data_IF_802558948125
#
_entry.id   IF_802558948125
#
_cell.length_a   1.000
_cell.length_b   1.000
_cell.length_c   1.000
_cell.angle_alpha   90.00
_cell.angle_beta   90.00
_cell.angle_gamma   90.00
#
_symmetry.space_group_name_H-M   'P 1'
#
loop_
_entity.id
_entity.type
_entity.pdbx_description
1 polymer ?
#
# COMPACT_ATOMS: atom_id res chain seq x y z
N UNK A 1 -23.59 54.77 48.18
CA UNK A 1 -24.82 54.14 47.35
C UNK A 1 -24.63 53.59 46.29
N UNK A 2 -24.66 52.68 45.27
CA UNK A 2 -25.19 52.00 44.20
C UNK A 2 -23.94 51.36 43.65
N UNK A 3 -24.32 50.14 43.01
CA UNK A 3 -23.38 49.16 42.13
C UNK A 3 -22.82 49.88 41.41
N UNK A 4 -21.70 49.76 40.40
CA UNK A 4 -21.70 49.16 39.32
C UNK A 4 -20.64 48.03 38.90
N UNK A 5 -21.51 46.81 38.13
CA UNK A 5 -20.61 45.88 37.33
C UNK A 5 -19.79 46.47 36.39
N UNK A 6 -17.87 45.50 36.39
CA UNK A 6 -17.54 45.70 35.19
C UNK A 6 -17.03 44.40 34.88
N UNK A 7 -17.70 43.78 33.69
CA UNK A 7 -17.15 42.52 33.11
C UNK A 7 -16.17 42.13 32.53
N UNK A 8 -15.79 40.76 33.01
CA UNK A 8 -14.99 40.11 32.27
C UNK A 8 -15.47 39.94 30.91
N UNK A 9 -14.31 40.62 30.05
CA UNK A 9 -14.07 40.46 28.62
C UNK A 9 -13.50 38.76 28.18
N UNK A 10 -14.12 38.02 27.83
CA UNK A 10 -13.45 36.65 27.22
C UNK A 10 -13.12 36.82 26.00
N UNK A 11 -11.78 36.47 26.07
CA UNK A 11 -11.15 36.66 24.72
C UNK A 11 -11.56 35.11 24.04
N UNK A 12 -12.64 35.88 22.96
CA UNK A 12 -12.52 34.79 21.75
C UNK A 12 -11.44 34.84 20.68
N UNK A 13 -10.93 33.82 21.08
CA UNK A 13 -9.75 33.76 19.57
C UNK A 13 -10.68 32.87 18.74
N UNK A 14 -10.28 33.70 17.69
CA UNK A 14 -11.12 33.27 16.02
C UNK A 14 -9.99 32.70 15.21
N UNK A 15 -9.64 31.39 15.34
CA UNK A 15 -8.56 30.64 14.49
C UNK A 15 -9.62 30.58 13.00
N UNK A 16 -8.71 31.59 12.19
CA UNK A 16 -8.93 31.57 10.99
C UNK A 16 -7.90 31.33 10.10
N UNK A 17 -7.26 30.21 9.73
CA UNK A 17 -6.34 29.70 9.46
C UNK A 17 -6.82 29.08 7.81
N UNK A 18 -7.01 30.22 7.01
CA UNK A 18 -6.73 30.26 5.25
C UNK A 18 -6.63 28.88 4.72
N UNK A 19 -7.04 28.13 3.85
CA UNK A 19 -7.15 27.47 3.21
C UNK A 19 -6.64 28.03 1.65
N UNK A 20 -5.35 27.90 1.75
CA UNK A 20 -5.03 28.90 0.34
C UNK A 20 -3.38 28.31 0.02
N UNK A 21 -3.16 27.02 -0.02
CA UNK A 21 -2.11 26.63 0.05
C UNK A 21 -1.85 25.27 -0.96
N UNK A 22 -3.23 24.99 -1.63
CA UNK A 22 -2.99 24.05 -2.39
C UNK A 22 -2.60 24.52 -3.89
N UNK A 23 -1.64 25.74 -4.11
CA UNK A 23 -0.80 25.51 -5.73
C UNK A 23 0.17 25.79 -5.40
N UNK A 24 1.30 24.76 -4.57
CA UNK A 24 2.70 25.05 -4.60
C UNK A 24 2.68 23.19 -5.27
N UNK A 25 3.73 23.35 -5.92
CA UNK A 25 4.20 22.29 -5.87
C UNK A 25 4.69 20.63 -5.55
N UNK A 26 4.15 19.64 -5.65
CA UNK A 26 3.93 18.56 -4.70
C UNK A 26 5.45 18.38 -3.46
N UNK A 27 4.79 18.28 -1.89
CA UNK A 27 6.02 18.65 -1.42
C UNK A 27 6.51 16.87 -2.52
N UNK A 28 8.17 16.86 -1.93
CA UNK A 28 8.13 15.10 -1.86
C UNK A 28 7.82 14.63 -1.31
N UNK A 29 7.27 13.25 -2.50
CA UNK A 29 6.88 12.38 -1.60
C UNK A 29 6.77 11.49 -0.56
N UNK A 30 6.26 11.44 0.29
CA UNK A 30 6.72 10.62 1.34
C UNK A 30 5.50 9.84 1.85
N UNK A 31 5.43 8.81 2.13
CA UNK A 31 4.47 7.89 2.74
C UNK A 31 4.37 6.92 3.46
N UNK A 32 3.17 6.21 3.82
CA UNK A 32 3.62 5.20 4.77
C UNK A 32 5.32 5.09 5.25
N UNK A 33 5.21 4.24 6.59
CA UNK A 33 6.96 4.37 6.77
C UNK A 33 6.78 2.78 6.62
N UNK A 34 7.96 2.68 5.41
CA UNK A 34 8.68 1.46 4.80
C UNK A 34 9.02 1.01 6.33
N UNK A 35 9.40 -0.55 6.24
CA UNK A 35 10.37 -0.90 7.79
C UNK A 35 11.96 -1.10 7.90
N UNK A 36 12.50 -0.38 6.72
CA UNK A 36 13.80 0.45 6.56
C UNK A 36 14.14 1.55 5.64
N UNK A 37 14.36 2.79 6.83
CA UNK A 37 14.66 4.07 6.42
C UNK A 37 16.35 4.39 6.11
N UNK A 38 16.47 5.22 5.22
CA UNK A 38 17.53 6.05 4.82
C UNK A 38 17.81 7.00 4.78
N UNK A 39 18.96 7.80 5.90
CA UNK A 39 18.61 9.23 7.05
C UNK A 39 19.79 10.04 6.35
N UNK A 40 20.86 9.19 6.11
CA UNK A 40 22.51 9.91 5.35
C UNK A 40 22.94 9.26 4.46
N UNK A 41 23.38 9.23 3.23
CA UNK A 41 24.27 8.82 2.11
C UNK A 41 25.51 8.25 2.88
N UNK A 42 25.37 6.82 3.36
CA UNK A 42 26.68 5.74 3.43
C UNK A 42 26.61 5.44 5.31
N UNK A 43 25.43 5.58 5.53
CA UNK A 43 25.18 5.11 6.64
C UNK A 43 23.94 3.96 6.43
N UNK A 44 24.20 2.88 7.69
CA UNK A 44 23.51 1.54 7.82
C UNK A 44 21.85 1.95 7.89
N UNK A 45 20.91 1.15 7.05
CA UNK A 45 19.31 1.13 7.28
C UNK A 45 18.86 1.43 8.59
N UNK A 46 18.11 1.89 9.23
CA UNK A 46 17.72 1.69 10.57
C UNK A 46 15.97 1.93 10.65
N UNK A 47 15.08 1.56 11.18
CA UNK A 47 13.46 0.85 11.44
C UNK A 47 12.91 2.33 11.30
N UNK A 48 12.28 3.06 10.39
CA UNK A 48 11.40 4.10 9.98
C UNK A 48 10.20 4.18 11.48
N UNK A 49 10.07 2.86 11.81
CA UNK A 49 9.04 3.50 12.84
C UNK A 49 8.38 1.93 14.06
N UNK A 50 10.18 1.58 14.45
CA UNK A 50 9.95 0.23 15.24
C UNK A 50 8.98 0.64 16.51
N UNK A 51 7.83 -0.25 16.68
CA UNK A 51 7.32 -0.52 17.58
C UNK A 51 7.97 0.11 19.15
N UNK A 52 7.71 0.76 20.06
CA UNK A 52 8.73 1.23 21.39
C UNK A 52 8.51 0.10 22.15
N UNK A 53 9.10 -0.52 23.11
CA UNK A 53 9.41 -1.81 24.07
C UNK A 53 8.45 -2.03 25.20
N UNK A 54 7.87 -0.25 25.64
CA UNK A 54 6.84 -0.45 26.10
C UNK A 54 5.27 -0.65 25.47
N UNK A 55 5.08 -0.48 24.48
CA UNK A 55 3.71 -0.64 23.78
C UNK A 55 3.46 -1.92 23.38
N UNK A 56 2.52 -2.65 24.20
CA UNK A 56 2.28 -4.08 23.96
C UNK A 56 1.62 -4.49 22.53
N UNK A 57 2.23 -5.96 22.40
CA UNK A 57 1.88 -6.85 21.34
C UNK A 57 0.38 -6.87 20.81
N UNK A 58 -0.55 -6.70 21.69
CA UNK A 58 -2.37 -6.92 21.66
C UNK A 58 -2.60 -5.54 22.22
N UNK A 59 -2.11 -4.47 22.18
CA UNK A 59 -3.05 -3.10 22.64
C UNK A 59 -3.05 -1.94 21.38
N UNK A 60 -3.37 -2.32 20.04
CA UNK A 60 -3.19 -1.65 18.93
C UNK A 60 -3.60 0.04 19.16
N UNK A 61 -4.86 0.20 20.08
CA UNK A 61 -5.28 1.19 20.75
C UNK A 61 -5.33 2.16 21.76
N UNK A 62 -3.99 1.49 22.57
CA UNK A 62 -3.54 2.62 23.42
C UNK A 62 -3.13 3.98 23.28
N UNK A 63 -3.63 4.69 23.84
CA UNK A 63 -3.42 6.23 23.11
C UNK A 63 -2.28 6.85 23.50
N UNK A 64 -1.48 6.16 24.48
CA UNK A 64 0.04 6.62 24.34
C UNK A 64 1.13 6.27 23.29
N UNK A 65 0.76 4.79 23.00
CA UNK A 65 1.39 4.32 21.79
C UNK A 65 1.10 4.85 20.29
N UNK A 66 0.01 4.94 20.55
CA UNK A 66 -0.81 5.50 19.18
C UNK A 66 -0.46 7.26 18.89
N UNK A 67 -0.34 7.94 19.95
CA UNK A 67 0.26 9.32 19.68
C UNK A 67 1.86 9.04 19.05
N UNK A 68 2.40 8.26 19.97
CA UNK A 68 4.09 8.15 19.73
C UNK A 68 4.23 7.64 18.47
N UNK A 69 3.36 6.86 17.57
CA UNK A 69 3.55 5.77 16.58
C UNK A 69 2.88 7.23 15.49
N UNK A 70 2.03 8.12 15.72
CA UNK A 70 1.85 8.89 14.75
C UNK A 70 2.51 9.91 14.81
N UNK A 71 3.45 10.56 15.54
CA UNK A 71 4.24 11.57 15.95
C UNK A 71 5.86 11.15 15.52
N UNK A 72 6.41 9.92 15.41
CA UNK A 72 7.20 8.93 14.66
C UNK A 72 6.91 8.48 12.88
N UNK A 73 5.48 8.60 12.68
CA UNK A 73 5.41 8.92 11.01
C UNK A 73 5.43 9.63 10.20
N UNK A 74 4.72 11.18 11.12
CA UNK A 74 5.03 11.99 10.63
C UNK A 74 6.47 12.73 10.49
N UNK A 75 7.33 12.35 10.90
CA UNK A 75 8.46 12.54 11.29
C UNK A 75 9.52 11.97 10.07
N UNK A 76 9.07 10.31 9.93
CA UNK A 76 9.33 9.70 9.31
C UNK A 76 9.07 9.89 7.09
N UNK A 77 8.08 10.90 7.75
CA UNK A 77 7.98 11.57 6.10
C UNK A 77 8.61 12.99 5.60
N UNK A 78 9.00 13.21 6.71
CA UNK A 78 10.12 14.38 6.19
C UNK A 78 11.90 13.62 5.65
N UNK A 79 11.91 12.09 5.39
CA UNK A 79 13.26 11.64 5.76
C UNK A 79 13.95 12.17 4.21
N UNK A 80 14.55 12.68 3.85
CA UNK A 80 15.00 13.09 2.59
C UNK A 80 15.42 11.42 1.75
N UNK A 81 15.96 10.42 1.79
CA UNK A 81 16.50 9.06 1.47
C UNK A 81 15.46 7.78 0.91
N UNK A 82 14.35 8.54 1.61
CA UNK A 82 13.38 7.09 1.27
C UNK A 82 13.44 6.05 2.60
N UNK A 83 12.72 5.00 1.99
CA UNK A 83 12.79 3.55 2.50
C UNK A 83 12.53 2.40 1.79
N UNK A 84 12.46 1.40 2.30
CA UNK A 84 12.49 0.58 1.80
C UNK A 84 11.37 -0.66 2.43
N UNK A 85 10.11 -1.52 2.08
CA UNK A 85 9.59 -2.60 2.39
C UNK A 85 10.24 -3.24 2.37
N UNK A 86 11.13 -4.51 3.77
CA UNK A 86 11.31 -5.80 3.18
C UNK A 86 9.97 -6.72 2.78
N UNK A 87 8.97 -6.12 3.61
CA UNK A 87 7.09 -7.20 3.25
C UNK A 87 6.99 -7.00 1.74
N UNK A 88 6.86 -5.52 0.65
CA UNK A 88 6.80 -5.51 -0.53
C UNK A 88 7.83 -5.21 -1.39
N UNK A 89 8.98 -5.35 -1.26
CA UNK A 89 10.13 -5.01 -1.72
C UNK A 89 10.84 -6.55 -1.50
N UNK A 90 11.86 -7.27 -0.89
CA UNK A 90 12.30 -8.06 -0.78
C UNK A 90 11.44 -9.71 -0.78
N UNK A 91 10.51 -9.48 -0.14
CA UNK A 91 9.54 -10.59 0.23
C UNK A 91 9.08 -11.00 -1.20
N UNK A 92 8.26 -9.64 -2.05
CA UNK A 92 7.95 -10.34 -3.20
C UNK A 92 8.77 -10.41 -4.11
N UNK A 93 10.03 -9.98 -3.98
CA UNK A 93 11.28 -10.21 -5.18
C UNK A 93 11.35 -11.98 -5.31
N UNK A 94 11.63 -12.50 -3.72
CA UNK A 94 12.04 -13.71 -3.20
C UNK A 94 10.80 -14.49 -3.72
N UNK A 95 9.69 -14.17 -3.19
CA UNK A 95 8.49 -15.19 -3.75
C UNK A 95 8.22 -15.40 -5.43
N UNK A 96 8.60 -14.07 -5.93
CA UNK A 96 8.23 -14.14 -7.62
C UNK A 96 9.21 -14.68 -8.09
N UNK A 97 10.57 -14.77 -7.36
CA UNK A 97 11.97 -15.72 -8.34
C UNK A 97 11.35 -17.14 -7.96
N UNK A 98 10.89 -17.28 -6.35
CA UNK A 98 10.50 -19.04 -5.86
C UNK A 98 9.50 -20.03 -7.07
N UNK A 99 8.64 -19.00 -7.22
CA UNK A 99 7.27 -19.25 -8.27
C UNK A 99 7.53 -19.47 -9.60
N UNK A 100 8.74 -18.97 -10.34
CA UNK A 100 9.11 -19.04 -11.43
C UNK A 100 9.74 -17.59 -12.79
N UNK A 101 9.04 -16.73 -12.01
CA UNK A 101 9.79 -15.70 -12.70
C UNK A 101 11.02 -15.64 -12.50
N UNK A 102 11.49 -15.09 -14.26
CA UNK A 102 12.66 -14.52 -14.09
C UNK A 102 13.43 -13.59 -13.26
N UNK A 103 15.03 -13.42 -13.36
CA UNK A 103 15.26 -12.58 -12.19
C UNK A 103 15.03 -10.98 -12.41
N UNK A 104 14.96 -10.32 -14.01
CA UNK A 104 14.30 -9.51 -14.23
C UNK A 104 13.22 -9.21 -14.00
N UNK A 105 12.34 -10.05 -13.89
CA UNK A 105 10.96 -10.07 -14.01
C UNK A 105 10.54 -9.50 -12.27
N UNK A 106 11.09 -10.75 -11.61
CA UNK A 106 11.20 -10.33 -10.16
C UNK A 106 11.35 -9.68 -9.71
N UNK A 107 12.63 -8.87 -10.46
CA UNK A 107 12.89 -7.30 -9.57
C UNK A 107 12.45 -6.21 -10.04
N UNK A 108 11.23 -6.00 -11.30
CA UNK A 108 10.54 -5.25 -11.58
C UNK A 108 8.95 -5.33 -11.10
N UNK A 109 8.69 -6.18 -10.86
CA UNK A 109 7.62 -7.18 -9.87
C UNK A 109 7.35 -6.30 -8.26
N UNK A 110 8.77 -6.43 -7.74
CA UNK A 110 9.40 -6.09 -6.68
C UNK A 110 9.56 -4.58 -6.34
N UNK A 111 10.08 -4.43 -7.39
CA UNK A 111 10.31 -2.48 -7.49
C UNK A 111 9.19 -1.33 -7.80
N UNK A 112 8.06 -2.82 -8.30
CA UNK A 112 6.83 -1.80 -8.70
C UNK A 112 5.54 -1.59 -7.63
N UNK A 113 6.26 -3.00 -6.85
CA UNK A 113 5.24 -2.58 -5.17
C UNK A 113 5.65 -1.90 -4.80
N UNK A 114 7.03 -1.56 -4.34
CA UNK A 114 7.33 -0.62 -3.46
C UNK A 114 7.60 0.71 -4.40
N UNK A 115 7.36 0.69 -5.64
CA UNK A 115 7.24 2.38 -6.27
C UNK A 115 5.75 2.61 -6.53
N UNK A 116 4.82 1.58 -5.79
CA UNK A 116 3.36 2.51 -5.79
C UNK A 116 3.16 3.26 -4.56
N UNK A 117 3.83 2.83 -3.14
CA UNK A 117 4.18 3.91 -2.26
C UNK A 117 5.18 4.75 -2.13
N UNK A 118 5.58 5.03 -2.99
CA UNK A 118 7.07 6.26 -3.04
C UNK A 118 6.82 6.92 -4.23
N UNK A 119 6.49 6.62 -5.09
CA UNK A 119 6.01 7.21 -6.65
C UNK A 119 7.02 6.82 -7.47
N UNK A 120 8.51 6.68 -7.05
CA UNK A 120 9.41 5.67 -7.42
C UNK A 120 10.43 4.76 -6.65
N UNK A 121 11.14 4.22 -6.89
CA UNK A 121 12.06 3.16 -6.21
C UNK A 121 13.55 3.15 -7.34
N UNK A 122 14.53 3.46 -6.57
CA UNK A 122 15.71 3.12 -6.62
C UNK A 122 16.20 2.35 -5.37
N UNK A 123 17.54 1.11 -5.91
CA UNK A 123 17.67 0.17 -4.60
C UNK A 123 19.26 0.75 -4.52
N UNK A 124 18.82 0.47 -2.77
CA UNK A 124 20.04 0.94 -1.86
C UNK A 124 20.66 -0.24 -1.63
N UNK A 125 21.87 0.57 -1.20
CA UNK A 125 22.37 -0.92 -0.32
C UNK A 125 22.65 -1.34 1.48
N UNK A 126 23.18 -2.12 2.03
CA UNK A 126 23.42 -1.75 3.48
C UNK A 126 23.75 -0.61 3.73
N UNK A 127 24.24 0.46 3.06
CA UNK A 127 24.91 1.33 3.88
C UNK A 127 23.94 2.95 3.23
N UNK A 128 23.20 2.51 3.12
CA UNK A 128 22.40 3.68 2.21
C UNK A 128 22.41 4.18 0.95
N UNK A 129 23.66 3.91 0.27
CA UNK A 129 23.93 4.56 -0.96
C UNK A 129 23.24 3.52 -1.99
N UNK A 130 22.91 4.34 -3.05
CA UNK A 130 22.20 3.70 -4.20
C UNK A 130 23.78 2.74 -5.03
N UNK A 131 22.73 1.67 -5.28
CA UNK A 131 23.79 0.59 -6.18
C UNK A 131 24.58 0.53 -7.01
N UNK A 132 25.38 0.56 -7.55
CA UNK A 132 26.48 0.86 -8.80
C UNK A 132 25.31 1.27 -10.04
N UNK A 133 24.51 0.35 -10.46
CA UNK A 133 23.56 0.32 -11.30
C UNK A 133 22.23 0.98 -11.13
N UNK A 134 22.18 2.03 -10.06
CA UNK A 134 20.72 2.65 -9.86
C UNK A 134 20.54 3.03 -10.60
N UNK A 135 20.50 3.72 -11.41
CA UNK A 135 20.50 4.23 -12.71
C UNK A 135 19.30 3.44 -13.64
N UNK A 136 19.62 2.04 -14.13
CA UNK A 136 19.07 1.30 -14.72
C UNK A 136 18.26 0.49 -14.22
N UNK A 137 18.32 0.47 -13.11
CA UNK A 137 17.32 -0.64 -11.99
C UNK A 137 16.02 0.90 -11.15
N UNK A 138 16.11 2.04 -11.50
CA UNK A 138 15.27 3.11 -10.91
C UNK A 138 13.90 2.81 -11.75
N UNK A 139 12.54 2.62 -11.13
CA UNK A 139 11.47 2.40 -11.20
C UNK A 139 11.01 3.89 -12.29
N UNK A 140 10.00 4.28 -13.51
CA UNK A 140 9.64 4.88 -13.70
C UNK A 140 8.75 6.20 -12.62
N UNK A 141 8.68 7.10 -12.97
CA UNK A 141 7.56 7.61 -12.08
C UNK A 141 6.12 7.35 -12.03
N UNK A 142 5.62 7.02 -10.92
CA UNK A 142 4.05 6.39 -10.98
C UNK A 142 3.63 7.06 -9.65
N UNK A 143 4.24 8.49 -9.07
CA UNK A 143 3.86 9.65 -8.29
C UNK A 143 2.05 9.46 -7.87
N UNK A 144 1.60 9.64 -9.11
CA UNK A 144 -0.08 9.50 -9.07
C UNK A 144 -0.40 8.52 -8.12
N UNK A 145 -0.14 7.13 -8.24
CA UNK A 145 -1.11 6.07 -7.30
C UNK A 145 -0.10 6.44 -5.73
N UNK A 146 0.41 7.15 -5.30
CA UNK A 146 1.26 7.75 -4.33
C UNK A 146 0.11 7.41 -2.66
N UNK A 147 -0.26 6.70 -1.86
CA UNK A 147 -0.84 6.91 -1.06
C UNK A 147 -1.40 8.45 -0.18
N UNK A 148 -0.44 9.14 -0.56
CA UNK A 148 -0.63 10.60 -0.10
C UNK A 148 -0.99 11.45 -1.05
N UNK A 149 -1.60 10.85 -2.10
CA UNK A 149 -1.74 11.57 -3.36
C UNK A 149 -3.40 11.97 -3.42
N UNK A 150 -3.70 12.26 -2.79
CA UNK A 150 -5.73 12.67 -2.55
C UNK A 150 -5.93 12.92 -3.88
N UNK A 151 -5.60 13.57 -4.39
CA UNK A 151 -5.81 14.61 -6.02
C UNK A 151 -5.79 13.57 -7.18
N UNK A 152 -4.91 12.74 -7.25
CA UNK A 152 -4.32 11.82 -8.37
C UNK A 152 -5.42 10.31 -8.43
N UNK A 153 -6.33 10.09 -7.00
CA UNK A 153 -6.84 9.04 -6.49
C UNK A 153 -5.76 7.59 -5.88
N UNK A 154 -4.50 8.08 -6.33
CA UNK A 154 -3.52 7.24 -5.16
C UNK A 154 -3.36 6.72 -4.25
N UNK A 155 -4.62 7.65 -3.09
CA UNK A 155 -4.71 7.42 -1.89
C UNK A 155 -5.76 5.65 -2.02
N UNK A 156 -6.50 5.63 -3.51
CA UNK A 156 -7.33 4.43 -3.26
C UNK A 156 -6.59 3.21 -3.92
N UNK A 157 -5.19 3.06 -4.03
CA UNK A 157 -4.88 1.96 -4.03
C UNK A 157 -3.67 1.78 -2.67
N UNK A 158 -4.29 2.37 -1.71
CA UNK A 158 -3.85 2.12 -0.39
C UNK A 158 -4.99 1.70 0.84
N UNK A 159 -6.15 2.53 0.38
CA UNK A 159 -7.15 2.07 1.35
C UNK A 159 -8.45 2.03 0.43
N UNK A 160 -8.40 0.72 0.16
CA UNK A 160 -9.60 -0.30 -0.61
C UNK A 160 -10.65 -0.83 0.40
N UNK A 161 -11.50 -0.17 0.72
CA UNK A 161 -13.08 -0.24 1.21
C UNK A 161 -13.45 -1.02 0.14
N UNK A 162 -14.64 -1.45 0.75
CA UNK A 162 -15.63 -2.36 -0.07
C UNK A 162 -16.48 -1.63 -0.88
N UNK A 163 -17.72 -1.77 -1.17
CA UNK A 163 -19.10 -1.75 -1.98
C UNK A 163 -19.75 -2.12 -0.88
N UNK A 164 -20.77 -2.27 -0.48
CA UNK A 164 -21.71 -2.61 0.35
C UNK A 164 -22.35 -2.05 1.07
N UNK A 165 -23.75 -2.57 1.37
CA UNK A 165 -25.29 -2.59 2.07
C UNK A 165 -24.78 -2.48 3.32
N UNK A 166 -25.70 -2.42 4.49
CA UNK A 166 -25.98 -2.39 5.85
C UNK A 166 -26.58 -3.88 5.76
N UNK A 167 -26.95 -4.29 5.38
CA UNK A 167 -27.21 -5.78 5.23
C UNK A 167 -26.37 -7.14 4.96
N UNK A 168 -25.02 -6.53 4.74
CA UNK A 168 -24.13 -7.41 3.75
C UNK A 168 -23.01 -7.88 5.07
N UNK A 169 -22.60 -8.80 4.82
CA UNK A 169 -21.84 -9.41 5.68
C UNK A 169 -20.42 -8.24 6.00
N UNK A 170 -19.53 -8.28 6.72
CA UNK A 170 -18.73 -7.88 7.33
C UNK A 170 -17.11 -8.68 6.29
N UNK A 171 -16.28 -7.87 5.71
CA UNK A 171 -15.50 -8.97 4.50
C UNK A 171 -14.10 -9.33 5.12
N UNK A 172 -13.58 -10.13 5.47
CA UNK A 172 -12.82 -10.67 5.44
C UNK A 172 -11.20 -10.04 4.94
N UNK A 173 -10.92 -9.41 5.31
CA UNK A 173 -10.06 -8.65 4.48
C UNK A 173 -8.71 -8.89 5.21
N UNK A 174 -8.67 -9.91 5.75
CA UNK A 174 -6.99 -10.56 6.23
C UNK A 174 -7.22 -11.92 4.71
N UNK A 175 -8.48 -12.13 4.38
CA UNK A 175 -8.23 -12.69 2.91
C UNK A 175 -9.51 -12.67 1.98
N UNK A 176 -9.01 -11.04 1.11
CA UNK A 176 -9.90 -10.29 0.84
C UNK A 176 -10.09 -11.41 -0.35
N UNK A 177 -11.78 -11.50 -0.55
CA UNK A 177 -12.13 -11.89 -1.92
C UNK A 177 -11.61 -11.47 -3.52
N UNK A 178 -10.63 -11.38 -3.98
CA UNK A 178 -9.81 -11.01 -5.14
C UNK A 178 -11.04 -11.42 -6.33
N UNK A 179 -11.93 -12.36 -6.58
CA UNK A 179 -12.99 -12.25 -7.05
C UNK A 179 -13.94 -12.06 -6.70
N UNK A 180 -14.68 -11.29 -6.48
CA UNK A 180 -15.66 -10.55 -5.69
C UNK A 180 -15.88 -9.14 -6.27
N UNK A 181 -16.34 -9.16 -7.68
CA UNK A 181 -16.18 -7.87 -8.46
C UNK A 181 -17.87 -7.08 -7.99
N UNK A 182 -18.32 -7.53 -6.91
CA UNK A 182 -19.03 -6.59 -6.67
C UNK A 182 -18.88 -5.70 -5.41
N UNK A 183 -18.54 -6.38 -4.40
CA UNK A 183 -18.20 -5.76 -3.04
C UNK A 183 -16.63 -5.52 -2.98
N UNK A 184 -15.55 -6.43 -3.34
CA UNK A 184 -13.80 -6.22 -3.73
C UNK A 184 -13.24 -5.44 -4.77
N UNK A 185 -14.60 -3.86 -5.13
CA UNK A 185 -14.06 -3.19 -6.61
C UNK A 185 -12.91 -2.80 -6.89
N UNK A 186 -12.21 -2.38 -6.09
CA UNK A 186 -10.62 -1.72 -6.41
C UNK A 186 -9.85 -2.81 -6.98
N UNK A 187 -9.91 -3.82 -5.68
CA UNK A 187 -8.99 -5.20 -6.02
C UNK A 187 -9.38 -5.99 -7.27
N UNK A 188 -10.49 -6.08 -7.07
CA UNK A 188 -10.70 -7.24 -8.26
C UNK A 188 -10.75 -6.34 -9.74
N UNK A 189 -10.74 -4.78 -9.83
CA UNK A 189 -10.39 -4.14 -11.09
C UNK A 189 -8.62 -4.04 -11.35
N UNK A 190 -8.13 -3.82 -10.12
CA UNK A 190 -6.44 -4.20 -10.69
C UNK A 190 -6.02 -5.09 -10.90
N UNK A 191 -6.52 -6.54 -9.92
CA UNK A 191 -6.15 -8.08 -10.83
C UNK A 191 -6.65 -8.42 -12.14
N UNK A 192 -7.73 -7.95 -12.82
CA UNK A 192 -8.27 -8.27 -13.97
C UNK A 192 -6.79 -7.26 -15.05
N UNK A 193 -6.95 -5.85 -14.78
CA UNK A 193 -5.91 -4.88 -15.60
C UNK A 193 -4.85 -5.61 -15.56
N UNK A 194 -3.88 -6.81 -14.04
CA UNK A 194 -2.55 -6.58 -14.34
C UNK A 194 -2.38 -7.68 -14.42
N UNK A 195 -3.30 -8.80 -14.76
CA UNK A 195 -3.65 -10.30 -16.03
C UNK A 195 -3.53 -9.97 -16.93
N UNK A 196 -4.26 -9.08 -17.79
CA UNK A 196 -4.72 -9.12 -18.89
C UNK A 196 -3.36 -7.99 -19.83
N UNK A 197 -2.55 -7.88 -18.88
CA UNK A 197 -0.62 -7.60 -19.45
C UNK A 197 -1.15 -6.68 -20.71
N UNK A 198 0.17 -5.93 -21.51
CA UNK A 198 0.38 -4.74 -21.88
C UNK A 198 -0.45 -4.53 -23.27
N UNK A 199 -0.79 -4.28 -23.67
CA UNK A 199 -1.27 -3.69 -25.02
C UNK A 199 -3.40 -4.04 -24.96
N UNK A 200 -3.58 -4.73 -23.54
CA UNK A 200 -4.99 -4.65 -23.66
C UNK A 200 -5.78 -3.55 -23.11
N UNK A 201 -6.70 -3.95 -24.30
CA UNK A 201 -8.42 -3.09 -23.54
C UNK A 201 -8.89 -2.50 -22.32
N UNK A 202 -7.95 -3.38 -21.37
CA UNK A 202 -8.48 -3.46 -20.10
C UNK A 202 -8.30 -2.18 -19.42
N UNK A 203 -9.22 -0.84 -18.93
CA UNK A 203 -8.67 -0.11 -18.32
C UNK A 203 -7.93 0.30 -16.91
N UNK A 204 -7.12 1.00 -16.25
CA UNK A 204 -6.75 0.98 -15.21
C UNK A 204 -7.97 2.38 -14.87
N UNK A 205 -8.97 2.78 -13.76
CA UNK A 205 -9.70 3.29 -13.39
C UNK A 205 -9.38 3.79 -11.93
N UNK A 206 -9.32 5.39 -12.01
CA UNK A 206 -9.73 5.77 -10.70
C UNK A 206 -10.81 5.23 -9.45
N UNK A 207 -10.32 5.00 -9.04
CA UNK A 207 -10.37 4.04 -7.37
C UNK A 207 -11.46 2.77 -8.09
N UNK A 208 -10.99 2.14 -9.11
CA UNK A 208 -10.98 1.00 -9.79
C UNK A 208 -12.64 1.07 -10.25
N UNK A 209 -13.32 2.51 -10.29
CA UNK A 209 -14.50 2.33 -10.90
C UNK A 209 -14.98 2.33 -12.40
N UNK A 210 -15.51 1.40 -12.87
CA UNK A 210 -15.75 1.37 -14.69
C UNK A 210 -17.28 1.57 -14.56
N UNK A 211 -17.95 1.76 -16.18
CA UNK A 211 -19.13 1.70 -15.80
C UNK A 211 -19.40 -0.07 -15.87
N UNK A 212 -21.01 0.09 -15.34
CA UNK A 212 -21.43 -1.15 -15.12
C UNK A 212 -21.25 -2.22 -15.97
N UNK A 213 -20.54 -3.53 -15.18
CA UNK A 213 -21.00 -4.46 -16.07
C UNK A 213 -21.97 -5.34 -16.80
N UNK A 214 -22.02 -5.98 -17.70
CA UNK A 214 -23.15 -6.90 -18.14
C UNK A 214 -23.94 -7.52 -16.68
N UNK A 215 -23.21 -7.50 -15.45
CA UNK A 215 -23.60 -8.34 -14.27
C UNK A 215 -23.95 -6.89 -13.37
N UNK A 216 -23.48 -5.88 -13.26
CA UNK A 216 -23.95 -4.84 -12.55
C UNK A 216 -22.90 -4.25 -11.48
N UNK A 217 -21.37 -4.77 -12.01
CA UNK A 217 -20.61 -4.76 -10.97
C UNK A 217 -19.56 -3.19 -11.81
N UNK A 218 -19.36 -2.71 -10.20
CA UNK A 218 -18.72 -1.75 -11.11
C UNK A 218 -16.96 -1.60 -11.38
N UNK A 219 -16.07 -2.84 -11.08
CA UNK A 219 -15.13 -3.50 -11.51
C UNK A 219 -14.70 -4.00 -12.96
N UNK A 220 -15.57 -4.59 -13.46
CA UNK A 220 -15.47 -5.48 -14.62
C UNK A 220 -16.00 -4.77 -16.07
N UNK A 221 -16.67 -3.48 -15.88
CA UNK A 221 -16.92 -2.48 -16.99
C UNK A 221 -16.01 -2.64 -18.15
N UNK A 222 -16.35 -2.91 -19.29
CA UNK A 222 -15.13 -2.22 -20.64
C UNK A 222 -14.67 -0.94 -20.57
N UNK A 223 -15.28 0.15 -19.60
CA UNK A 223 -14.93 1.30 -19.63
C UNK A 223 -14.68 2.42 -18.65
N UNK A 224 -13.71 3.02 -18.27
CA UNK A 224 -13.76 3.59 -16.97
C UNK A 224 -14.91 4.50 -16.77
N UNK A 225 -15.74 4.37 -15.14
CA UNK A 225 -17.11 5.11 -15.15
C UNK A 225 -16.62 6.60 -15.35
N UNK A 226 -18.57 6.96 -16.03
CA UNK A 226 -18.70 8.44 -16.85
C UNK A 226 -17.77 8.76 -17.87
N UNK A 227 -16.88 7.58 -18.50
CA UNK A 227 -16.08 7.85 -19.44
C UNK A 227 -15.51 9.56 -20.18
N UNK A 228 -16.22 10.18 -20.70
CA UNK A 228 -15.79 11.13 -21.07
C UNK A 228 -16.25 12.63 -20.10
N UNK A 229 -17.14 12.22 -19.43
CA UNK A 229 -18.11 12.68 -18.69
C UNK A 229 -18.01 12.07 -16.78
N UNK A 230 -16.78 12.28 -16.27
CA UNK A 230 -16.40 11.82 -14.99
C UNK A 230 -16.68 12.37 -13.94
N UNK A 231 -17.60 11.82 -12.88
CA UNK A 231 -18.54 11.90 -11.81
C UNK A 231 -17.66 11.97 -10.64
N UNK A 232 -17.56 12.75 -9.42
CA UNK A 232 -16.94 13.20 -8.28
C UNK A 232 -16.95 11.94 -7.45
N UNK A 233 -15.77 11.43 -7.00
CA UNK A 233 -15.95 10.54 -5.97
C UNK A 233 -15.28 11.33 -4.57
N UNK A 234 -16.35 11.34 -3.75
CA UNK A 234 -16.15 12.25 -2.18
C UNK A 234 -15.96 11.05 -1.30
N UNK A 235 -15.38 11.62 -0.77
CA UNK A 235 -14.79 10.19 0.77
C UNK A 235 -14.15 11.61 1.92
N UNK A 236 -13.91 10.71 2.70
CA UNK A 236 -13.69 11.03 4.24
C UNK A 236 -12.83 10.03 4.78
N UNK A 237 -12.02 10.52 5.38
CA UNK A 237 -10.53 9.64 5.77
C UNK A 237 -10.34 10.16 7.50
N UNK A 238 -10.58 9.40 8.42
CA UNK A 238 -10.33 9.98 9.85
C UNK A 238 -8.95 10.44 10.22
N UNK A 239 -9.05 11.30 11.30
CA UNK A 239 -8.04 11.81 12.14
C UNK A 239 -7.87 11.04 13.03
N UNK A 240 -9.04 11.27 13.89
CA UNK A 240 -9.63 10.90 15.13
C UNK A 240 -10.77 10.69 15.41
N UNK A 241 -11.39 9.85 15.11
CA UNK A 241 -13.45 9.83 14.79
C UNK A 241 -13.71 10.66 15.83
N UNK A 242 -14.70 11.95 15.76
CA UNK A 242 -15.52 11.98 14.23
C UNK A 242 -14.46 13.05 13.46
N UNK A 243 -13.54 13.31 14.02
CA UNK A 243 -12.80 14.49 13.17
C UNK A 243 -12.43 13.61 11.56
N UNK A 244 -12.49 14.16 10.53
CA UNK A 244 -11.98 13.56 9.65
C UNK A 244 -11.54 14.51 8.20
N UNK A 245 -10.36 14.42 7.57
CA UNK A 245 -10.01 14.62 6.06
C UNK A 245 -11.17 14.49 5.38
N UNK A 246 -11.72 15.48 4.69
CA UNK A 246 -12.68 15.08 3.44
C UNK A 246 -11.71 14.98 2.56
N UNK A 247 -11.67 14.21 1.31
CA UNK A 247 -11.21 14.06 0.20
C UNK A 247 -12.08 14.13 -1.08
N UNK A 248 -11.71 14.69 -2.35
CA UNK A 248 -12.44 14.87 -4.02
C UNK A 248 -11.49 14.00 -4.93
N UNK A 249 -11.64 12.80 -5.97
CA UNK A 249 -11.11 12.55 -6.73
C UNK A 249 -12.52 12.51 -7.65
N UNK A 250 -12.04 12.79 -8.96
CA UNK A 250 -12.80 11.70 -10.30
C UNK A 250 -12.68 11.16 -10.90
N UNK A 251 -13.96 10.03 -11.33
CA UNK A 251 -13.91 8.68 -12.08
C UNK A 251 -12.93 9.03 -13.87
N UNK A 252 -12.79 7.78 -13.75
CA UNK A 252 -12.24 8.24 -15.18
C UNK A 252 -10.97 7.46 -15.03
N UNK A 253 -9.63 7.94 -16.16
CA UNK A 253 -8.37 7.09 -16.56
C UNK A 253 -7.67 7.49 -15.01
N UNK A 254 -7.24 6.76 -14.19
CA UNK A 254 -6.30 6.77 -13.47
C UNK A 254 -5.13 8.03 -14.18
N UNK A 255 -4.49 8.66 -13.03
CA UNK A 255 -3.04 9.24 -12.84
C UNK A 255 -2.18 8.77 -13.01
N UNK A 256 -1.50 8.02 -13.80
CA UNK A 256 0.17 7.62 -13.46
C UNK A 256 1.11 8.09 -12.85
N UNK A 257 1.39 9.70 -13.62
CA UNK A 257 1.94 10.33 -12.97
C UNK A 257 2.29 12.07 -13.58
N UNK A 258 1.73 13.31 -13.27
CA UNK A 258 1.79 14.38 -13.47
C UNK A 258 0.72 14.12 -14.73
N UNK A 259 0.74 14.49 -16.01
CA UNK A 259 0.05 14.53 -16.95
C UNK A 259 0.02 13.49 -17.84
N UNK A 260 0.42 12.01 -16.99
CA UNK A 260 0.34 11.00 -18.14
C UNK A 260 -1.20 9.82 -17.31
N UNK A 261 -1.59 9.38 -18.29
CA UNK A 261 -2.60 9.00 -17.55
C UNK A 261 -2.87 7.43 -18.05
N UNK A 262 -3.50 6.19 -17.72
CA UNK A 262 -3.61 5.14 -17.46
C UNK A 262 -3.32 4.05 -18.76
N UNK A 263 -4.11 4.73 -19.99
CA UNK A 263 -4.17 4.60 -21.51
C UNK A 263 -2.73 4.71 -22.16
N UNK A 264 -2.07 5.67 -21.39
CA UNK A 264 -0.88 5.58 -21.45
C UNK A 264 0.22 4.48 -20.52
N UNK A 265 -0.03 3.94 -19.94
CA UNK A 265 0.83 3.58 -18.70
C UNK A 265 1.37 2.28 -19.64
N UNK A 266 1.38 1.36 -20.78
CA UNK A 266 2.49 0.64 -21.37
C UNK A 266 3.54 1.18 -21.89
N UNK A 267 3.13 2.73 -22.95
CA UNK A 267 4.25 3.32 -23.09
C UNK A 267 5.25 4.12 -22.28
N UNK A 268 4.46 4.49 -21.33
CA UNK A 268 5.10 5.63 -20.22
C UNK A 268 6.09 4.45 -19.44
N UNK A 269 5.90 2.99 -19.07
CA UNK A 269 6.66 2.53 -18.34
C UNK A 269 7.93 1.55 -19.61
N UNK A 270 7.24 1.27 -20.59
CA UNK A 270 8.00 0.67 -21.60
C UNK A 270 8.22 -0.99 -21.42
N UNK A 271 9.30 -1.35 -21.63
CA UNK A 271 9.21 -3.16 -21.63
C UNK A 271 9.03 -3.96 -20.36
N UNK A 272 8.83 -2.86 -19.50
CA UNK A 272 8.68 -3.79 -18.15
C UNK A 272 7.19 -3.61 -17.57
N UNK A 273 6.15 -3.09 -17.93
CA UNK A 273 5.09 -2.82 -17.98
C UNK A 273 3.93 -3.66 -17.68
N UNK A 274 4.22 -5.22 -18.03
CA UNK A 274 3.93 -6.09 -17.20
C UNK A 274 3.63 -6.24 -15.93
N UNK A 275 5.11 -6.43 -15.35
CA UNK A 275 5.80 -6.25 -14.47
C UNK A 275 5.42 -5.22 -13.50
N UNK A 276 5.27 -4.32 -14.09
CA UNK A 276 5.07 -2.92 -13.17
C UNK A 276 3.47 -2.92 -13.00
N UNK A 277 2.49 -4.02 -13.75
CA UNK A 277 1.53 -3.80 -13.59
C UNK A 277 0.80 -4.85 -11.95
N UNK A 278 1.62 -5.84 -12.54
CA UNK A 278 1.74 -6.89 -11.50
C UNK A 278 2.20 -6.27 -10.17
N UNK A 279 3.55 -5.49 -9.64
CA UNK A 279 3.64 -5.37 -8.54
C UNK A 279 3.02 -4.23 -8.28
N UNK A 280 2.38 -3.23 -8.68
CA UNK A 280 1.59 -2.78 -8.48
C UNK A 280 -0.28 -3.19 -7.73
N UNK A 281 -0.81 -4.25 -8.50
CA UNK A 281 -1.95 -4.99 -7.92
C UNK A 281 -1.22 -5.46 -6.53
N UNK A 282 -0.24 -6.74 -6.72
CA UNK A 282 0.25 -7.22 -5.52
C UNK A 282 0.47 -5.97 -4.42
N UNK A 283 1.17 -5.23 -4.55
CA UNK A 283 1.06 -3.66 -3.46
C UNK A 283 -0.64 -3.04 -2.75
N UNK A 284 -1.51 -3.20 -3.42
CA UNK A 284 -2.55 -3.18 -3.66
C UNK A 284 -3.58 -4.19 -2.47
N UNK A 285 -2.56 -5.17 -2.57
CA UNK A 285 -3.58 -6.36 -2.09
C UNK A 285 -2.76 -6.39 -0.33
N UNK A 286 -1.14 -6.21 -0.67
CA UNK A 286 -0.73 -6.27 0.75
C UNK A 286 -1.63 -5.36 1.60
N UNK A 287 -1.66 -3.91 0.80
CA UNK A 287 -2.48 -2.91 1.74
C UNK A 287 -3.37 -2.84 1.90
N UNK A 288 -4.53 -3.95 1.30
CA UNK A 288 -5.86 -4.06 1.38
C UNK A 288 -5.89 -5.07 2.90
N UNK A 289 -5.02 -5.89 3.37
CA UNK A 289 -4.78 -7.14 3.77
C UNK A 289 -4.31 -6.36 5.43
N UNK A 290 -3.39 -5.31 5.18
CA UNK A 290 -2.73 -4.48 6.05
C UNK A 290 -3.56 -3.54 6.72
N UNK A 291 -4.51 -3.00 6.25
CA UNK A 291 -5.57 -2.03 6.66
C UNK A 291 -6.66 -2.30 6.80
N UNK A 292 -7.40 -3.75 6.85
CA UNK A 292 -8.45 -4.65 6.78
C UNK A 292 -9.06 -4.28 7.91
N UNK A 293 -9.00 -4.29 8.79
CA UNK A 293 -9.35 -3.42 10.43
C UNK A 293 -10.35 -1.94 9.96
N UNK A 294 -9.62 -1.07 9.38
CA UNK A 294 -9.97 0.37 8.86
C UNK A 294 -11.04 -0.46 7.51
N UNK A 295 -10.50 -0.86 6.38
CA UNK A 295 -10.91 -0.94 5.05
C UNK A 295 -12.81 -1.90 5.07
N UNK A 296 -12.29 -2.67 6.21
CA UNK A 296 -13.52 -3.61 6.27
C UNK A 296 -14.19 -2.85 6.71
N UNK A 297 -14.31 -2.14 7.90
CA UNK A 297 -15.40 -1.13 8.54
C UNK A 297 -15.57 -0.03 7.52
N UNK A 298 -14.55 0.25 6.81
CA UNK A 298 -15.09 1.32 5.48
C UNK A 298 -16.26 1.00 4.92
N UNK A 299 -16.73 1.91 3.87
CA UNK A 299 -17.88 1.24 2.60
C UNK A 299 -17.24 2.73 2.06
N UNK A 300 -17.94 2.03 0.79
CA UNK A 300 -18.05 2.78 -0.57
C UNK A 300 -19.58 2.69 -1.04
N UNK A 301 -20.22 3.55 -1.11
CA UNK A 301 -21.67 4.09 -2.08
C UNK A 301 -21.41 4.32 -3.08
N UNK A 302 -22.06 3.60 -3.75
CA UNK A 302 -22.19 3.67 -5.50
C UNK A 302 -23.39 5.11 -5.88
N UNK A 303 -23.15 5.32 -6.85
CA UNK A 303 -24.20 6.02 -7.34
C UNK A 303 -25.49 5.76 -7.81
N UNK A 304 -26.68 6.61 -7.23
CA UNK A 304 -28.08 6.24 -6.97
C UNK A 304 -28.84 7.11 -7.86
N UNK A 305 -30.29 6.92 -7.70
CA UNK A 305 -30.90 8.10 -8.04
C UNK A 305 -30.85 9.23 -7.52
N UNK A 306 -30.65 9.25 -6.20
CA UNK A 306 -30.57 10.21 -5.15
C UNK A 306 -29.15 11.31 -5.13
N UNK A 307 -28.21 10.40 -5.59
CA UNK A 307 -26.85 10.79 -5.56
C UNK A 307 -25.74 10.39 -6.87
N UNK A 308 -25.10 11.38 -7.64
CA UNK A 308 -24.80 10.49 -9.16
C UNK A 308 -23.23 9.93 -8.60
N UNK A 309 -22.27 10.93 -7.31
CA UNK A 309 -20.90 10.62 -7.01
C UNK A 309 -21.00 9.45 -6.25
N UNK A 310 -19.72 8.79 -6.32
CA UNK A 310 -19.18 7.64 -5.67
C UNK A 310 -18.92 8.25 -4.53
N UNK A 311 -19.43 7.38 -3.37
CA UNK A 311 -19.04 7.98 -2.09
C UNK A 311 -18.15 7.46 -0.94
N UNK A 312 -17.12 7.47 0.12
CA UNK A 312 -16.33 7.04 0.54
C UNK A 312 -16.18 7.56 1.81
N UNK A 313 -16.91 6.30 2.76
CA UNK A 313 -16.82 6.72 4.21
C UNK A 313 -15.52 5.77 4.83
N UNK A 314 -14.38 6.39 5.28
CA UNK A 314 -13.57 5.91 6.74
C UNK A 314 -13.24 6.65 7.76
N UNK A 315 -14.43 7.23 8.01
CA UNK A 315 -14.78 8.22 9.58
C UNK A 315 -15.05 7.70 10.06
N UNK A 316 -14.65 6.08 10.81
CA UNK A 316 -14.57 5.17 11.88
C UNK A 316 -13.38 4.83 12.84
N UNK A 317 -13.97 4.85 14.11
CA UNK A 317 -12.92 4.49 14.83
C UNK A 317 -11.45 3.72 14.64
N UNK A 318 -11.74 2.84 13.65
CA UNK A 318 -10.77 1.59 13.12
C UNK A 318 -10.43 2.11 12.38
N UNK A 319 -10.35 3.49 11.68
CA UNK A 319 -9.48 4.41 11.00
C UNK A 319 -8.66 5.36 11.62
N UNK A 320 -8.83 5.83 13.00
CA UNK A 320 -8.05 6.47 13.28
C UNK A 320 -6.34 6.40 13.27
N UNK A 321 -5.84 7.22 13.22
CA UNK A 321 -4.92 7.57 12.53
C UNK A 321 -3.81 6.93 14.09
N UNK A 322 -3.78 6.81 15.00
CA UNK A 322 -3.25 6.64 15.97
C UNK A 322 -2.72 5.05 16.23
N UNK A 323 -4.27 4.38 16.07
CA UNK A 323 -4.38 2.44 16.30
C UNK A 323 -3.83 2.83 14.53
N UNK A 324 -4.14 2.89 13.74
CA UNK A 324 -3.31 2.61 12.68
C UNK A 324 -1.80 3.20 12.45
N UNK A 325 -1.20 4.10 12.95
CA UNK A 325 0.23 4.16 13.11
C UNK A 325 0.76 2.68 13.65
N UNK A 326 0.28 2.62 14.85
CA UNK A 326 0.70 1.28 15.53
C UNK A 326 0.48 0.08 14.66
N UNK A 327 -0.15 -0.24 13.85
CA UNK A 327 -0.41 -1.64 13.27
C UNK A 327 0.60 -1.98 12.18
N UNK A 328 1.17 -0.68 11.76
CA UNK A 328 2.09 -0.63 10.62
C UNK A 328 3.82 -0.80 11.41
N UNK A 329 3.49 -0.42 12.78
CA UNK A 329 5.09 -0.84 13.76
C UNK A 329 5.25 -2.38 14.22
N UNK A 330 3.75 -3.06 13.72
CA UNK A 330 3.32 -4.19 14.05
C UNK A 330 3.85 -5.48 13.30
N UNK A 331 4.08 -4.58 11.68
CA UNK A 331 4.62 -5.41 10.60
C UNK A 331 6.52 -4.90 10.55
N UNK A 332 7.02 -4.29 11.37
CA UNK A 332 8.15 -4.05 11.59
C UNK A 332 8.81 -4.88 12.94
N UNK A 333 9.66 -6.31 12.68
CA UNK A 333 10.63 -7.00 13.41
C UNK A 333 10.04 -7.19 14.57
N UNK A 334 8.70 -7.82 14.90
CA UNK A 334 7.95 -7.92 16.37
C UNK A 334 8.03 -9.63 15.88
N UNK A 335 7.35 -10.07 17.36
CA UNK A 335 6.91 -11.45 17.76
C UNK A 335 5.49 -11.52 16.72
N UNK A 336 5.39 -12.00 15.72
CA UNK A 336 3.86 -11.85 14.78
C UNK A 336 3.17 -12.77 15.53
N UNK A 337 3.47 -13.73 16.40
CA UNK A 337 2.77 -15.03 17.26
C UNK A 337 2.05 -14.17 18.50
N UNK A 338 2.53 -13.01 18.83
CA UNK A 338 2.54 -12.38 20.39
C UNK A 338 0.84 -11.17 19.65
N UNK A 339 0.73 -11.30 18.27
CA UNK A 339 -0.38 -10.53 17.72
C UNK A 339 -1.53 -10.85 18.21
N UNK A 340 -2.39 -10.27 18.25
CA UNK A 340 -4.13 -11.02 17.97
C UNK A 340 -4.26 -11.05 16.74
N UNK A 341 -5.16 -12.24 16.41
CA UNK A 341 -5.57 -13.19 15.29
C UNK A 341 -5.66 -12.08 13.79
N UNK A 342 -6.51 -10.60 14.26
CA UNK A 342 -6.71 -9.82 13.48
C UNK A 342 -5.68 -8.75 12.79
N UNK A 343 -4.27 -8.93 14.11
CA UNK A 343 -3.31 -8.15 13.07
C UNK A 343 -2.30 -8.70 12.83
N UNK A 344 -2.55 -10.01 12.27
CA UNK A 344 -1.44 -10.82 11.65
C UNK A 344 -1.28 -10.16 10.35
N UNK A 345 -1.51 -9.05 10.06
CA UNK A 345 -1.42 -8.42 8.46
C UNK A 345 -0.23 -9.71 7.77
N UNK A 346 0.92 -9.37 8.13
CA UNK A 346 2.18 -9.37 7.65
C UNK A 346 2.03 -11.31 6.71
N UNK A 347 1.71 -12.14 7.94
CA UNK A 347 1.38 -14.29 7.40
C UNK A 347 -0.06 -14.00 6.65
N UNK A 348 -0.83 -13.31 6.46
CA UNK A 348 -2.20 -12.83 6.06
C UNK A 348 -1.52 -12.86 4.29
N UNK A 349 -0.60 -11.35 4.24
CA UNK A 349 -0.21 -10.72 2.87
C UNK A 349 0.51 -11.41 2.19
N UNK A 350 1.91 -12.22 2.94
CA UNK A 350 2.56 -12.91 1.96
C UNK A 350 1.96 -14.38 1.64
N UNK A 351 1.19 -14.67 2.44
CA UNK A 351 0.44 -15.96 1.85
C UNK A 351 -0.42 -15.60 0.88
N UNK A 352 -1.17 -14.81 0.85
CA UNK A 352 -1.77 -14.39 -0.01
C UNK A 352 -1.25 -13.54 -1.43
N UNK A 353 0.03 -12.75 -1.16
CA UNK A 353 0.85 -12.35 -2.34
C UNK A 353 1.31 -13.94 -3.10
N UNK A 354 1.93 -14.79 -2.21
CA UNK A 354 2.59 -16.00 -3.03
C UNK A 354 1.54 -16.54 -3.94
N UNK A 355 0.24 -16.98 -3.43
CA UNK A 355 -1.07 -17.12 -4.31
C UNK A 355 -1.19 -16.53 -5.63
N UNK A 356 -1.06 -15.94 -5.36
CA UNK A 356 -1.26 -14.57 -6.74
C UNK A 356 -0.13 -14.55 -7.48
N UNK A 357 0.95 -14.60 -6.90
CA UNK A 357 1.98 -14.91 -7.89
C UNK A 357 2.30 -16.07 -8.88
N UNK A 358 1.69 -16.75 -7.82
CA UNK A 358 1.18 -18.73 -8.62
C UNK A 358 0.60 -18.43 -9.89
N UNK A 359 -0.38 -17.75 -9.35
CA UNK A 359 -1.86 -17.06 -10.44
C UNK A 359 -0.95 -16.59 -11.81
N UNK A 360 -0.06 -15.68 -11.51
CA UNK A 360 0.48 -14.46 -12.56
C UNK A 360 1.17 -15.61 -13.09
N UNK A 361 2.46 -16.48 -12.52
CA UNK A 361 3.51 -17.04 -13.17
C UNK A 361 2.42 -18.04 -13.69
N UNK A 362 1.82 -18.64 -14.04
CA UNK A 362 0.91 -19.83 -15.02
C UNK A 362 0.21 -18.93 -15.82
N UNK A 363 -0.24 -17.70 -15.90
CA UNK A 363 -0.92 -17.35 -16.98
C UNK A 363 0.14 -16.67 -18.01
N UNK A 364 1.36 -16.40 -17.51
CA UNK A 364 2.60 -15.94 -18.39
C UNK A 364 3.30 -17.08 -18.08
N UNK A 365 3.25 -18.20 -18.61
CA UNK A 365 3.71 -19.57 -18.77
C UNK A 365 5.21 -19.69 -18.15
N UNK A 366 5.48 -19.26 -16.77
CA UNK A 366 6.73 -19.32 -16.33
C UNK A 366 6.80 -19.84 -14.85
N UNK A 367 5.39 -20.34 -14.35
CA UNK A 367 5.65 -21.16 -13.60
C UNK A 367 6.46 -22.48 -13.23
N UNK A 368 6.68 -22.63 -11.97
CA UNK A 368 7.76 -23.35 -11.16
C UNK A 368 6.31 -24.40 -10.64
N UNK A 369 6.67 -25.86 -11.29
CA UNK A 369 5.67 -26.84 -10.77
C UNK A 369 5.74 -27.31 -9.64
N UNK A 370 6.92 -26.55 -9.06
CA UNK A 370 7.00 -27.19 -7.52
C UNK A 370 6.36 -26.29 -6.31
N UNK A 371 6.23 -25.10 -7.04
CA UNK A 371 5.81 -23.44 -6.20
C UNK A 371 4.42 -23.85 -5.86
N UNK A 372 3.41 -25.22 -6.22
CA UNK A 372 2.02 -25.36 -6.34
C UNK A 372 2.15 -26.10 -5.02
N UNK A 373 3.21 -26.77 -4.49
CA UNK A 373 2.88 -27.55 -3.66
C UNK A 373 3.11 -26.84 -2.27
N UNK A 374 2.51 -27.12 -1.13
CA UNK A 374 2.33 -26.71 -0.07
C UNK A 374 3.63 -27.01 1.20
N UNK A 375 4.72 -27.90 0.61
CA UNK A 375 5.54 -27.84 1.05
C UNK A 375 6.03 -26.82 0.53
N UNK A 376 6.49 -26.35 -0.78
CA UNK A 376 7.03 -24.63 -0.98
C UNK A 376 6.53 -23.81 -0.36
N UNK A 377 5.43 -23.40 -0.42
CA UNK A 377 4.70 -22.18 0.57
C UNK A 377 5.11 -22.26 2.22
N UNK A 378 5.31 -23.47 2.68
CA UNK A 378 5.30 -23.50 3.96
C UNK A 378 7.09 -23.07 4.12
N UNK A 379 7.72 -24.25 3.48
CA UNK A 379 9.19 -23.73 3.92
C UNK A 379 9.92 -22.36 3.31
N UNK A 380 9.26 -21.62 2.43
CA UNK A 380 9.53 -20.44 1.70
C UNK A 380 9.08 -18.95 3.11
N UNK A 381 7.74 -19.38 3.25
CA UNK A 381 6.92 -18.70 3.85
C UNK A 381 7.38 -18.56 5.85
N UNK A 382 6.33 -19.48 6.17
CA UNK A 382 6.45 -19.92 7.69
C UNK A 382 7.86 -20.65 8.76
N UNK A 383 8.81 -21.01 7.42
CA UNK A 383 10.46 -21.75 7.88
C UNK A 383 11.17 -20.04 7.49
N UNK A 384 10.81 -19.46 7.09
CA UNK A 384 11.83 -18.65 5.99
C UNK A 384 11.67 -17.34 6.43
N UNK A 385 10.67 -16.69 5.43
CA UNK A 385 10.39 -15.34 5.60
C UNK A 385 10.07 -14.42 6.81
N UNK A 386 8.51 -15.39 7.22
CA UNK A 386 8.29 -14.88 8.83
C UNK A 386 9.08 -14.70 9.41
N UNK A 387 9.87 -15.58 10.28
CA UNK A 387 10.41 -15.00 11.40
C UNK A 387 12.27 -14.66 10.32
N UNK A 388 12.52 -14.34 9.76
CA UNK A 388 13.68 -13.67 9.17
C UNK A 388 12.79 -11.65 9.43
N UNK A 389 11.71 -11.65 9.04
CA UNK A 389 10.81 -10.31 9.27
C UNK A 389 10.81 -9.80 10.78
N UNK A 390 10.70 -10.96 11.40
CA UNK A 390 10.17 -10.73 12.96
C UNK A 390 11.48 -10.33 13.71
N UNK A 391 13.02 -10.45 12.40
CA UNK A 391 14.37 -9.50 13.46
C UNK A 391 14.04 -8.21 13.72
N UNK A 392 13.96 -7.61 14.75
CA UNK A 392 14.29 -5.91 15.05
C UNK A 392 14.98 -5.10 14.17
N UNK A 393 16.14 -5.83 14.67
CA UNK A 393 17.62 -4.71 13.94
C UNK A 393 17.47 -5.00 12.56
N UNK A 394 17.51 -3.93 11.92
CA UNK A 394 16.91 -3.55 10.43
C UNK A 394 18.28 -4.62 9.74
N UNK A 395 19.57 -4.32 9.85
CA UNK A 395 20.43 -5.00 9.38
C UNK A 395 20.38 -6.49 9.35
N UNK A 396 20.24 -6.71 10.46
CA UNK A 396 20.31 -8.45 11.06
C UNK A 396 18.88 -8.93 9.76
N UNK A 397 18.17 -8.04 9.65
CA UNK A 397 16.54 -8.69 9.94
C UNK A 397 16.64 -8.60 7.75
N UNK A 398 17.34 -7.60 6.82
CA UNK A 398 17.60 -7.67 5.67
C UNK A 398 18.76 -8.68 5.39
N UNK A 399 19.44 -9.26 6.32
CA UNK A 399 20.13 -9.96 6.08
C UNK A 399 19.69 -11.53 6.37
N UNK A 400 18.92 -11.35 7.27
CA UNK A 400 18.23 -12.63 7.74
C UNK A 400 17.31 -13.46 5.86
N UNK A 401 16.12 -12.15 5.69
CA UNK A 401 15.62 -12.37 4.40
C UNK A 401 16.18 -12.65 3.54
N UNK A 402 17.41 -11.73 3.13
CA UNK A 402 18.38 -12.26 2.15
C UNK A 402 18.87 -14.03 2.21
N UNK A 403 19.02 -14.17 3.17
CA UNK A 403 19.43 -15.91 3.49
C UNK A 403 18.41 -16.46 2.90
N UNK A 404 16.82 -16.08 3.21
CA UNK A 404 15.80 -17.52 2.83
C UNK A 404 15.95 -17.51 1.63
N UNK A 405 16.02 -16.37 0.77
CA UNK A 405 16.07 -16.57 -0.78
C UNK A 405 17.33 -17.14 -1.09
N UNK A 406 18.51 -17.01 -0.69
CA UNK A 406 19.71 -17.68 -1.11
C UNK A 406 19.74 -19.16 -0.64
N UNK A 407 19.06 -19.55 0.11
CA UNK A 407 19.03 -20.93 0.52
C UNK A 407 18.17 -21.63 -0.55
N UNK A 408 17.56 -20.84 -1.37
CA UNK A 408 16.29 -21.66 -2.43
C UNK A 408 17.00 -21.06 -3.87
N UNK A 409 18.02 -20.74 -3.48
CA UNK A 409 19.42 -20.68 -5.17
C UNK A 409 18.55 -18.97 -5.72
N UNK A 410 17.75 -18.26 -4.83
CA UNK A 410 17.25 -16.98 -5.33
C UNK A 410 18.68 -16.25 -5.11
N UNK A 411 19.01 -15.16 -6.36
CA UNK A 411 20.03 -14.18 -6.14
C UNK A 411 19.48 -13.29 -5.41
N UNK A 412 20.19 -12.63 -4.48
CA UNK A 412 20.26 -11.35 -3.61
C UNK A 412 19.61 -10.41 -4.11
N UNK A 413 18.76 -9.75 -3.36
CA UNK A 413 17.66 -8.60 -4.24
C UNK A 413 19.23 -7.17 -4.09
N UNK A 414 18.71 -6.81 -5.44
CA UNK A 414 19.67 -5.64 -5.26
C UNK A 414 19.98 -4.43 -4.44
N UNK A 415 21.11 -4.60 -3.87
CA UNK A 415 21.03 -3.71 -2.31
C UNK A 415 21.72 -4.98 -1.13
N UNK A 416 20.81 -5.42 -1.29
CA UNK A 416 21.31 -6.88 -0.28
C UNK A 416 22.48 -7.57 -0.16
N UNK A 417 23.10 -7.90 0.87
CA UNK A 417 24.06 -8.57 1.14
C UNK A 417 24.52 -9.76 0.16
N UNK A 418 25.50 -10.07 -0.29
CA UNK A 418 25.47 -11.14 -1.52
C UNK A 418 25.00 -12.44 -0.34
N UNK A 419 24.90 -13.42 -1.32
CA UNK A 419 24.45 -15.14 -0.58
C UNK A 419 25.77 -15.31 0.15
N UNK A 420 25.54 -15.68 1.28
CA UNK A 420 26.70 -16.58 1.71
C UNK A 420 26.93 -17.78 1.26
N UNK A 421 28.68 -18.02 1.30
CA UNK A 421 29.16 -18.84 0.46
C UNK A 421 28.86 -20.82 1.00
#
# INVERSE_FOLDING_TARGET
MSRFTRRMSSAIVTLTLTAAALVVSPPLVHGFAEDICYTEDGAPPHNCAPLPTECPLNDPNGPICGVEAFARYGFTLRRPLGGRSLVHSDSTYIIARTVGFSERDAYWIAAYDEATDLGTFAPRDINGRLVPDADALTTKDISGLVRTHFATGGFLFHFLPTVRTPSDPLPNGLRPDIGDPQHEVMLTHLRRWAMAGPGSDVPLCTGGFTNPSTEGDYATGATCYGGPQPVQINGTYSVETPVAIPFTNDTGEQVISDTVRSSQFDSWIGSDSWNARTGIYIHALGDRISHHVCTDAGTVTPPSPESQDFRIDLNVPTCDQGPHAVRHEYETGVDFAGLAPEDRTTEAALSMVYDELVAFARERGTLDPRATTPATKNALLTDGLLPALEIREPVERLTAVTVVGCRSGVPAFPGNPVCPA
#
